data_IF_636559527773
#
_entry.id   IF_636559527773
#
_cell.length_a   1.000
_cell.length_b   1.000
_cell.length_c   1.000
_cell.angle_alpha   90.00
_cell.angle_beta   90.00
_cell.angle_gamma   90.00
#
_symmetry.space_group_name_H-M   'P 1'
#
loop_
_entity.id
_entity.type
_entity.pdbx_description
1 polymer ?
#
# COMPACT_ATOMS: atom_id res chain seq x y z
N UNK A 1 11.69 -4.41 14.07
CA UNK A 1 11.10 -3.44 14.36
C UNK A 1 9.66 -3.98 15.06
N UNK A 2 9.19 -3.21 16.52
CA UNK A 2 7.34 -3.60 16.93
C UNK A 2 6.59 -1.71 16.73
N UNK A 3 5.38 -2.45 16.00
CA UNK A 3 4.50 -1.13 15.88
C UNK A 3 3.05 -1.42 16.77
N UNK A 4 3.24 -0.20 17.59
CA UNK A 4 1.82 -0.01 18.33
C UNK A 4 0.34 -0.11 17.54
N UNK A 5 -0.39 -1.30 17.83
CA UNK A 5 -1.73 -1.29 16.65
C UNK A 5 -2.25 0.06 17.09
N UNK A 6 -2.46 1.25 16.50
CA UNK A 6 -2.88 2.28 16.71
C UNK A 6 -3.91 2.52 15.55
N UNK A 7 -4.19 2.11 14.55
CA UNK A 7 -5.76 2.00 13.51
C UNK A 7 -6.33 0.73 13.55
N UNK A 8 -7.41 1.26 12.86
CA UNK A 8 -8.12 0.15 12.96
C UNK A 8 -8.27 -1.07 11.92
N UNK A 9 -6.89 -0.65 11.41
CA UNK A 9 -6.53 -1.98 9.67
C UNK A 9 -5.09 -2.64 10.12
N UNK A 10 -4.79 -3.21 9.98
CA UNK A 10 -3.48 -4.32 9.49
C UNK A 10 -3.00 -3.32 8.69
N UNK A 11 -3.87 -2.78 7.43
CA UNK A 11 -3.07 -2.20 6.55
C UNK A 11 -2.55 -0.86 7.02
N UNK A 12 -3.41 0.47 7.94
CA UNK A 12 -3.05 1.28 8.36
C UNK A 12 -2.07 1.38 9.69
N UNK A 13 -2.05 -0.13 10.10
CA UNK A 13 -0.70 -0.21 11.32
C UNK A 13 0.80 -0.23 10.27
N UNK A 14 0.82 -0.71 9.94
CA UNK A 14 1.80 -1.08 8.48
C UNK A 14 2.25 -0.14 8.04
N UNK A 15 1.60 0.97 7.75
CA UNK A 15 1.58 2.58 7.44
C UNK A 15 2.22 3.02 8.26
N UNK A 16 2.04 3.19 8.83
CA UNK A 16 2.50 4.44 10.01
C UNK A 16 3.72 3.34 10.49
N UNK A 17 3.86 1.98 10.56
CA UNK A 17 4.98 1.36 10.69
C UNK A 17 6.36 1.95 10.13
N UNK A 18 6.13 2.11 8.41
CA UNK A 18 7.17 2.25 7.36
C UNK A 18 7.09 3.67 7.36
N UNK A 19 6.16 4.51 7.76
CA UNK A 19 6.41 6.21 7.78
C UNK A 19 7.70 6.84 8.42
N UNK A 20 7.10 5.89 10.16
CA UNK A 20 7.91 6.13 11.14
C UNK A 20 9.33 5.80 10.99
N UNK A 21 9.69 4.31 10.96
CA UNK A 21 10.71 3.68 11.10
C UNK A 21 11.86 3.80 9.83
N UNK A 22 11.13 4.21 8.22
CA UNK A 22 12.06 3.89 7.15
C UNK A 22 12.58 5.10 6.61
N UNK A 23 11.05 5.99 6.74
CA UNK A 23 10.88 7.19 5.96
C UNK A 23 10.91 7.01 4.32
N UNK A 24 10.03 5.81 4.24
CA UNK A 24 9.84 5.42 2.97
C UNK A 24 8.40 5.54 3.02
N UNK A 25 7.85 6.27 1.93
CA UNK A 25 5.95 6.18 1.71
C UNK A 25 5.57 5.30 0.84
N UNK A 26 5.02 4.70 1.65
CA UNK A 26 4.74 3.52 1.91
C UNK A 26 3.06 3.12 1.61
N UNK A 27 2.42 2.48 0.80
CA UNK A 27 0.90 2.15 0.51
C UNK A 27 0.74 0.95 0.71
N UNK A 28 -0.02 0.51 1.54
CA UNK A 28 -0.48 -0.78 1.75
C UNK A 28 -2.35 -0.88 1.60
N UNK A 29 -2.42 -1.89 0.19
CA UNK A 29 -4.01 -2.31 0.56
C UNK A 29 -3.84 -4.21 0.82
N UNK A 30 -4.46 -4.31 1.79
CA UNK A 30 -4.90 -5.78 1.99
C UNK A 30 -6.91 -5.76 2.19
N UNK A 31 -7.10 -7.17 1.18
CA UNK A 31 -8.59 -7.66 1.13
C UNK A 31 -8.77 -9.42 1.51
N UNK A 32 -8.90 -9.30 2.31
CA UNK A 32 -9.40 -11.40 2.71
C UNK A 32 -10.64 -11.18 2.69
N UNK A 33 -11.02 -12.93 2.52
CA UNK A 33 -12.50 -13.74 2.40
C UNK A 33 -12.29 -15.25 2.96
N UNK A 34 -12.80 -15.80 3.24
CA UNK A 34 -12.83 -16.93 3.69
C UNK A 34 -11.98 -18.17 2.99
N UNK A 35 -11.54 -17.60 1.83
CA UNK A 35 -10.89 -18.46 0.99
C UNK A 35 -9.54 -18.09 0.24
N UNK A 36 -9.13 -16.49 0.15
CA UNK A 36 -7.91 -15.85 -0.04
C UNK A 36 -7.95 -15.05 0.70
N UNK A 37 -6.88 -14.18 0.74
CA UNK A 37 -5.94 -12.63 1.24
C UNK A 37 -5.23 -12.35 0.01
N UNK A 38 -5.12 -11.22 -0.77
CA UNK A 38 -4.67 -10.44 -1.28
C UNK A 38 -4.30 -9.47 -0.95
N UNK A 39 -3.27 -8.38 -1.56
CA UNK A 39 -3.06 -7.53 -0.86
C UNK A 39 -1.82 -6.99 -1.96
N UNK A 40 -2.14 -5.41 -1.98
CA UNK A 40 -0.91 -4.59 -2.67
C UNK A 40 -0.06 -3.72 -2.02
N UNK A 41 1.05 -3.50 -1.84
CA UNK A 41 2.52 -2.86 -1.56
C UNK A 41 3.12 -1.70 -2.30
N UNK A 42 2.91 -0.94 -2.57
CA UNK A 42 3.30 0.62 -2.94
C UNK A 42 4.62 1.29 -2.24
N UNK A 43 5.48 1.09 -2.92
CA UNK A 43 6.70 2.05 -2.21
C UNK A 43 7.71 2.86 -3.08
N UNK A 44 7.82 4.32 -2.56
CA UNK A 44 9.12 4.90 -3.38
C UNK A 44 10.37 4.22 -3.11
N UNK A 45 10.86 4.24 -4.67
CA UNK A 45 11.94 3.57 -4.38
C UNK A 45 13.17 4.73 -3.75
N UNK A 46 14.36 4.80 -3.03
CA UNK A 46 15.16 5.76 -3.20
C UNK A 46 15.92 6.39 -3.95
N UNK A 47 16.10 7.79 -4.15
CA UNK A 47 16.23 8.79 -5.45
C UNK A 47 15.16 8.56 -6.22
N UNK A 48 13.96 8.14 -6.10
CA UNK A 48 12.61 7.73 -7.36
C UNK A 48 12.27 9.07 -8.03
N UNK A 49 12.24 10.56 -7.46
CA UNK A 49 12.13 11.46 -7.89
C UNK A 49 12.56 11.99 -9.38
N UNK A 50 13.04 11.09 -10.20
CA UNK A 50 14.12 11.51 -11.08
C UNK A 50 12.77 12.83 -12.35
N UNK A 51 12.43 13.81 -11.77
CA UNK A 51 12.00 14.87 -12.28
C UNK A 51 10.60 15.12 -12.82
N UNK A 52 9.84 14.27 -12.19
CA UNK A 52 8.46 14.40 -11.97
C UNK A 52 7.82 14.48 -10.35
N UNK A 53 7.91 15.31 -9.67
CA UNK A 53 7.38 15.73 -8.07
C UNK A 53 5.87 14.92 -8.29
N UNK A 54 5.18 14.78 -9.62
CA UNK A 54 3.51 14.76 -9.44
C UNK A 54 3.53 12.55 -9.47
N UNK A 55 4.95 11.90 -9.73
CA UNK A 55 4.24 10.69 -10.21
C UNK A 55 4.30 9.66 -8.86
N UNK A 56 4.35 10.01 -7.38
CA UNK A 56 4.20 9.53 -6.44
C UNK A 56 2.57 9.88 -6.14
N UNK A 57 2.23 11.23 -6.11
CA UNK A 57 0.65 11.47 -5.80
C UNK A 57 -0.14 10.78 -6.87
N UNK A 58 0.31 11.02 -8.04
CA UNK A 58 -0.61 10.23 -9.14
C UNK A 58 -0.97 8.68 -9.04
N UNK A 59 0.55 8.03 -8.75
CA UNK A 59 0.10 6.45 -8.88
C UNK A 59 -0.81 6.26 -7.45
N UNK A 60 -0.30 6.85 -6.13
CA UNK A 60 -1.32 7.10 -5.06
C UNK A 60 -2.70 6.88 -5.51
N UNK A 61 -3.42 8.01 -6.15
CA UNK A 61 -4.49 8.21 -6.57
C UNK A 61 -4.99 7.22 -7.23
N UNK A 62 -4.11 6.18 -8.53
CA UNK A 62 -4.85 5.28 -9.21
C UNK A 62 -4.97 4.20 -7.90
N UNK A 63 -4.24 4.28 -6.84
CA UNK A 63 -4.62 3.22 -6.59
C UNK A 63 -5.68 3.47 -5.32
N UNK A 64 -5.73 4.61 -4.82
CA UNK A 64 -6.96 4.35 -3.71
C UNK A 64 -8.29 4.24 -4.90
N UNK A 65 -8.44 3.86 -6.15
CA UNK A 65 -9.46 3.51 -6.86
C UNK A 65 -9.70 1.92 -6.81
N UNK A 66 -8.37 1.07 -6.19
CA UNK A 66 -8.57 -0.34 -5.84
C UNK A 66 -9.67 -0.32 -5.34
N UNK A 67 -10.65 -1.35 -5.45
CA UNK A 67 -11.63 -1.93 -4.50
C UNK A 67 -11.37 -3.04 -4.47
N UNK A 68 -11.95 -3.32 -2.67
CA UNK A 68 -11.55 -4.89 -2.16
C UNK A 68 -12.06 -6.07 -3.00
N UNK A 69 -13.02 -5.70 -3.80
CA UNK A 69 -13.84 -6.98 -4.64
C UNK A 69 -13.31 -7.42 -5.82
N UNK A 70 -12.51 -5.77 -6.17
CA UNK A 70 -11.58 -6.05 -7.48
C UNK A 70 -9.93 -6.84 -6.79
N UNK A 71 -9.66 -6.32 -5.78
CA UNK A 71 -8.36 -7.31 -4.98
C UNK A 71 -8.37 -8.92 -4.79
N UNK A 72 -9.60 -9.12 -4.67
CA UNK A 72 -9.87 -10.54 -4.28
C UNK A 72 -10.14 -11.54 -5.91
N UNK A 73 -11.15 -10.70 -6.85
CA UNK A 73 -11.59 -11.41 -7.66
C UNK A 73 -10.96 -11.79 -9.11
N UNK A 74 -10.25 -10.36 -9.16
CA UNK A 74 -9.45 -10.28 -10.36
C UNK A 74 -8.06 -10.81 -10.46
N UNK A 75 -7.76 -11.98 -11.60
CA UNK A 75 -6.46 -12.39 -11.75
C UNK A 75 -5.02 -11.55 -11.81
N UNK A 76 -4.02 -12.02 -10.85
CA UNK A 76 -2.79 -11.37 -11.28
C UNK A 76 -2.32 -11.43 -12.31
N UNK A 77 -1.89 -10.53 -13.69
CA UNK A 77 -1.59 -10.73 -14.77
C UNK A 77 -0.26 -11.08 -14.42
N UNK A 78 0.12 -12.27 -15.69
CA UNK A 78 1.55 -13.32 -15.60
C UNK A 78 2.74 -12.16 -16.06
#
# INVERSE_FOLDING_TARGET
GLVGVRRATLAGTLQDYFEQSEQLPTRIALAADDGVATGLLLQQLPGGDVGDGDAWPRVGHLTDTLGASELLTLPVPQ
#
